data_IF_342232184764
#
_entry.id   IF_342232184764
#
_cell.length_a   1.000
_cell.length_b   1.000
_cell.length_c   1.000
_cell.angle_alpha   90.00
_cell.angle_beta   90.00
_cell.angle_gamma   90.00
#
_symmetry.space_group_name_H-M   'P 1'
#
loop_
_entity.id
_entity.type
_entity.pdbx_description
1 polymer ?
#
# COMPACT_ATOMS: atom_id res chain seq x y z
N UNK A 1 36.24 -26.47 43.44
CA UNK A 1 36.18 -25.11 42.76
C UNK A 1 35.88 -25.33 41.07
N UNK A 2 37.11 -26.03 40.30
CA UNK A 2 37.05 -26.31 38.78
C UNK A 2 35.68 -26.74 38.19
N UNK A 3 34.94 -27.78 38.55
CA UNK A 3 33.23 -28.19 38.00
C UNK A 3 32.33 -27.02 38.38
N UNK A 4 32.72 -26.39 39.22
CA UNK A 4 31.59 -24.91 38.97
C UNK A 4 31.78 -23.81 37.94
N UNK A 5 33.02 -23.70 38.18
CA UNK A 5 33.47 -22.83 36.73
C UNK A 5 33.00 -23.05 35.64
N UNK A 6 33.33 -24.18 35.51
CA UNK A 6 32.53 -25.19 34.06
C UNK A 6 31.53 -25.13 33.74
N UNK A 7 30.49 -25.20 34.85
CA UNK A 7 29.17 -25.25 34.86
C UNK A 7 28.47 -23.92 34.24
N UNK A 8 29.03 -22.65 35.16
CA UNK A 8 28.90 -21.61 34.84
C UNK A 8 29.09 -20.97 32.90
N UNK A 9 30.85 -21.54 32.68
CA UNK A 9 30.88 -21.06 31.38
C UNK A 9 29.73 -21.50 30.54
N UNK A 10 29.40 -23.00 30.73
CA UNK A 10 28.60 -23.49 29.93
C UNK A 10 26.87 -23.20 29.98
N UNK A 11 26.46 -22.43 30.81
CA UNK A 11 25.54 -22.24 31.05
C UNK A 11 25.36 -20.50 30.62
N UNK A 12 26.26 -19.97 30.33
CA UNK A 12 26.67 -18.47 29.94
C UNK A 12 26.67 -18.73 28.34
N UNK A 13 27.60 -19.86 27.86
CA UNK A 13 27.11 -20.18 26.62
C UNK A 13 26.13 -20.25 25.88
N UNK A 14 25.55 -21.43 26.69
CA UNK A 14 24.02 -21.46 26.38
C UNK A 14 22.96 -20.48 26.40
N UNK A 15 22.77 -19.39 27.46
CA UNK A 15 22.32 -18.39 27.31
C UNK A 15 23.12 -17.25 25.93
N UNK A 16 24.05 -17.32 25.73
CA UNK A 16 24.55 -16.63 24.17
C UNK A 16 23.32 -17.36 23.38
N UNK A 17 23.79 -18.21 23.60
CA UNK A 17 22.92 -19.43 22.07
C UNK A 17 21.37 -19.05 21.92
N UNK A 18 20.79 -18.63 22.95
CA UNK A 18 19.64 -17.89 23.12
C UNK A 18 18.95 -16.67 22.27
N UNK A 19 20.36 -16.38 22.63
CA UNK A 19 20.07 -14.46 22.39
C UNK A 19 20.20 -14.16 20.84
N UNK A 20 20.28 -15.44 19.96
CA UNK A 20 20.11 -15.10 18.29
C UNK A 20 18.73 -15.04 17.98
N UNK A 21 17.86 -14.24 18.52
CA UNK A 21 16.39 -13.28 17.87
C UNK A 21 16.74 -12.43 17.17
N UNK A 22 16.05 -12.33 15.88
CA UNK A 22 15.89 -10.69 15.16
C UNK A 22 16.66 -11.79 13.49
N UNK A 23 16.34 -12.66 13.27
CA UNK A 23 16.92 -12.70 12.18
C UNK A 23 16.20 -12.27 10.81
N UNK A 24 14.68 -11.64 10.74
CA UNK A 24 13.87 -11.16 9.86
C UNK A 24 13.08 -9.68 9.91
N UNK A 25 14.39 -8.77 10.11
CA UNK A 25 14.50 -7.61 10.29
C UNK A 25 14.63 -6.88 9.16
N UNK A 26 13.44 -6.22 8.50
CA UNK A 26 13.82 -5.67 6.97
C UNK A 26 14.01 -4.89 6.94
N UNK A 27 15.14 -4.36 6.60
CA UNK A 27 15.53 -2.31 6.87
C UNK A 27 14.14 -1.79 5.95
N UNK A 28 13.78 -0.35 6.81
CA UNK A 28 12.72 0.80 6.11
C UNK A 28 12.73 0.75 4.91
N UNK A 29 14.03 1.10 4.47
CA UNK A 29 14.52 1.29 2.68
C UNK A 29 14.29 0.10 2.08
N UNK A 30 13.63 -0.82 2.07
CA UNK A 30 13.82 -1.96 1.71
C UNK A 30 12.46 -2.00 1.29
N UNK A 31 11.46 -1.05 2.08
CA UNK A 31 10.25 -1.75 2.16
C UNK A 31 9.26 -0.71 1.02
N UNK A 32 8.46 -0.87 0.29
CA UNK A 32 7.53 -0.23 -0.10
C UNK A 32 6.27 0.56 0.58
N UNK A 33 6.80 1.50 1.10
CA UNK A 33 5.43 2.64 2.39
C UNK A 33 4.70 2.47 1.99
N UNK A 34 3.11 2.19 2.22
CA UNK A 34 2.22 2.23 1.61
C UNK A 34 1.61 3.32 2.26
N UNK A 35 1.17 4.55 1.78
CA UNK A 35 -0.03 5.16 3.03
C UNK A 35 -1.38 5.26 1.99
N UNK A 36 -1.53 5.36 1.14
CA UNK A 36 -3.11 5.06 0.04
C UNK A 36 -3.32 3.86 -1.11
N UNK A 37 -4.23 3.51 -1.03
CA UNK A 37 -4.63 2.18 -2.07
C UNK A 37 -5.74 2.88 -2.61
N UNK A 38 -5.80 2.17 -4.07
CA UNK A 38 -6.67 2.79 -5.00
C UNK A 38 -7.64 1.40 -5.35
N UNK A 39 -8.69 1.55 -5.90
CA UNK A 39 -9.25 0.16 -6.79
C UNK A 39 -10.34 0.74 -7.53
N UNK A 40 -9.40 0.72 -8.83
CA UNK A 40 -10.51 1.07 -10.17
C UNK A 40 -10.73 -0.34 -10.83
N UNK A 41 -11.52 0.10 -11.77
CA UNK A 41 -12.00 -0.61 -12.66
C UNK A 41 -10.97 -0.73 -13.45
N UNK A 42 -10.65 -2.21 -13.86
CA UNK A 42 -9.32 -2.28 -14.86
C UNK A 42 -10.09 -1.88 -16.12
N UNK A 43 -8.99 -1.84 -17.14
CA UNK A 43 -9.22 -1.96 -18.30
C UNK A 43 -7.92 -3.27 -19.12
N UNK A 44 -8.42 -3.18 -20.79
CA UNK A 44 -7.53 -4.19 -21.31
C UNK A 44 -6.53 -3.57 -21.40
N UNK A 45 -5.36 -4.78 -21.09
CA UNK A 45 -3.71 -4.59 -21.17
C UNK A 45 -3.79 -4.25 -22.88
N UNK A 46 -2.55 -3.96 -23.35
CA UNK A 46 -1.98 -3.63 -24.64
C UNK A 46 -1.84 -5.27 -24.71
N UNK A 47 -1.09 -6.08 -24.02
CA UNK A 47 -0.72 -7.27 -24.06
C UNK A 47 -1.83 -8.10 -24.86
N UNK A 48 -3.17 -8.01 -24.12
CA UNK A 48 -4.17 -8.77 -24.10
C UNK A 48 -5.01 -8.46 -25.35
N UNK A 49 -5.00 -7.29 -26.16
CA UNK A 49 -5.23 -6.68 -27.25
C UNK A 49 -4.31 -7.60 -28.42
N UNK A 50 -3.15 -7.43 -28.21
CA UNK A 50 -1.95 -8.01 -29.24
C UNK A 50 -2.87 -9.70 -29.40
N UNK A 51 -3.23 -10.33 -28.24
CA UNK A 51 -3.16 -11.41 -28.30
C UNK A 51 -4.76 -11.73 -28.43
N UNK A 52 -5.93 -11.03 -28.71
CA UNK A 52 -7.33 -10.64 -29.25
C UNK A 52 -7.12 -10.16 -30.92
N UNK A 53 -6.04 -10.14 -30.97
CA UNK A 53 -5.43 -9.76 -32.76
C UNK A 53 -4.91 -10.71 -33.25
N UNK A 54 -3.84 -11.34 -32.26
CA UNK A 54 -3.63 -12.95 -33.09
C UNK A 54 -4.45 -13.98 -33.29
N UNK A 55 -5.90 -13.55 -32.80
CA UNK A 55 -7.25 -14.90 -32.89
C UNK A 55 -6.96 -15.76 -31.15
N UNK A 56 -6.67 -15.36 -29.87
CA UNK A 56 -6.74 -15.61 -29.11
C UNK A 56 -7.94 -15.49 -28.44
N UNK A 57 -8.44 -16.28 -27.77
CA UNK A 57 -10.06 -15.90 -26.88
C UNK A 57 -9.33 -16.29 -25.63
N UNK A 58 -9.41 -15.06 -24.91
CA UNK A 58 -9.03 -14.64 -23.17
C UNK A 58 -10.81 -14.32 -22.79
N UNK A 59 -11.10 -14.61 -21.75
CA UNK A 59 -12.78 -14.45 -21.23
C UNK A 59 -12.27 -13.07 -20.79
N UNK A 60 -13.09 -12.09 -21.34
CA UNK A 60 -13.05 -10.88 -20.60
C UNK A 60 -14.06 -10.77 -19.25
N UNK A 61 -13.03 -11.10 -18.33
CA UNK A 61 -13.59 -10.79 -16.80
C UNK A 61 -13.99 -9.16 -16.79
N UNK A 62 -14.78 -8.97 -15.52
CA UNK A 62 -14.31 -7.77 -15.13
C UNK A 62 -12.93 -7.60 -14.38
N UNK A 63 -12.52 -6.49 -14.39
CA UNK A 63 -11.43 -6.46 -14.21
C UNK A 63 -11.09 -5.35 -12.98
N UNK A 64 -9.72 -5.72 -12.56
CA UNK A 64 -9.73 -4.69 -10.77
C UNK A 64 -8.52 -3.88 -11.36
N UNK A 65 -8.10 -2.75 -11.28
CA UNK A 65 -6.98 -2.01 -11.24
C UNK A 65 -6.55 -1.65 -9.55
N UNK A 66 -5.62 -1.81 -9.08
CA UNK A 66 -4.91 -1.82 -7.80
C UNK A 66 -4.16 -0.72 -7.78
N UNK A 67 -3.94 0.25 -7.41
CA UNK A 67 -2.90 1.34 -7.25
C UNK A 67 -2.42 1.29 -5.88
N UNK A 68 -1.31 1.64 -5.59
CA UNK A 68 -0.09 1.26 -4.31
C UNK A 68 0.68 2.69 -4.51
N UNK A 69 0.79 3.79 -3.39
CA UNK A 69 1.05 5.17 -2.82
C UNK A 69 1.97 4.74 -2.02
N UNK A 70 3.36 4.85 -2.83
CA UNK A 70 4.60 4.93 -1.84
C UNK A 70 4.98 5.71 -1.62
N UNK A 71 5.99 5.92 -0.56
CA UNK A 71 6.80 7.25 -0.70
C UNK A 71 8.17 7.31 -1.69
N UNK A 72 7.85 8.74 -1.96
CA UNK A 72 9.28 8.37 -2.46
C UNK A 72 10.57 9.46 -1.59
N UNK A 73 11.19 8.41 -1.53
CA UNK A 73 12.12 8.41 -0.43
C UNK A 73 13.22 9.39 -0.85
N UNK A 74 13.41 9.55 -2.31
CA UNK A 74 14.29 10.31 -3.02
C UNK A 74 14.21 11.79 -2.94
N UNK A 75 12.58 12.10 -3.08
CA UNK A 75 12.07 13.70 -2.58
C UNK A 75 11.97 13.93 -1.04
N UNK A 76 12.07 12.70 -0.08
CA UNK A 76 11.91 12.87 1.06
C UNK A 76 13.76 13.61 1.62
N UNK A 77 14.53 12.61 0.70
CA UNK A 77 16.13 13.28 0.95
C UNK A 77 16.31 14.56 1.08
N UNK A 78 16.06 14.99 -0.43
CA UNK A 78 15.97 16.10 -1.06
C UNK A 78 15.90 17.32 -0.50
N UNK A 79 14.74 17.57 0.03
CA UNK A 79 14.40 18.50 1.29
C UNK A 79 15.51 19.31 2.52
N UNK A 80 16.41 18.24 2.82
CA UNK A 80 17.86 18.72 3.71
C UNK A 80 19.19 18.92 2.90
N UNK A 81 19.08 19.60 1.98
CA UNK A 81 19.97 19.96 0.73
C UNK A 81 19.62 21.60 0.19
N UNK A 82 18.00 21.84 0.57
CA UNK A 82 17.99 22.72 0.13
C UNK A 82 17.71 23.24 -1.35
N UNK A 83 17.66 22.08 -2.18
CA UNK A 83 17.35 22.48 -3.46
C UNK A 83 15.93 22.09 -3.91
N UNK A 84 15.05 23.34 -4.29
CA UNK A 84 13.44 23.08 -4.99
C UNK A 84 13.41 22.04 -5.89
N UNK A 85 13.24 20.27 -5.42
CA UNK A 85 13.10 19.33 -6.49
C UNK A 85 11.38 19.13 -6.67
N UNK A 86 10.98 19.51 -8.20
CA UNK A 86 9.67 19.45 -8.70
C UNK A 86 9.90 18.19 -8.65
N UNK A 87 10.16 16.95 -7.87
CA UNK A 87 9.49 15.72 -7.24
C UNK A 87 8.17 15.78 -6.66
N UNK A 88 7.58 15.01 -6.83
CA UNK A 88 6.53 14.44 -5.98
C UNK A 88 6.63 13.29 -4.72
N UNK A 89 6.28 13.39 -3.27
CA UNK A 89 6.81 13.06 -2.30
C UNK A 89 5.81 11.43 -2.78
N UNK A 90 5.25 11.43 -3.38
CA UNK A 90 4.80 10.05 -3.54
C UNK A 90 5.63 9.42 -5.30
N UNK A 91 4.80 8.11 -5.50
CA UNK A 91 5.08 7.08 -6.38
C UNK A 91 3.69 6.44 -6.30
N UNK A 92 3.11 6.96 -7.53
CA UNK A 92 1.94 5.48 -7.90
C UNK A 92 2.27 4.35 -8.64
N UNK A 93 1.79 3.15 -8.27
CA UNK A 93 2.54 2.11 -8.83
C UNK A 93 0.97 1.37 -9.44
N UNK A 94 0.73 0.87 -10.30
CA UNK A 94 -0.64 0.29 -10.70
C UNK A 94 -0.08 -1.08 -11.22
N UNK A 95 -1.45 -1.54 -11.14
CA UNK A 95 -1.59 -3.48 -11.18
C UNK A 95 -2.76 -3.77 -11.62
N UNK A 96 -3.18 -4.63 -12.37
CA UNK A 96 -4.49 -4.60 -13.27
C UNK A 96 -4.45 -6.45 -13.39
N UNK A 97 -5.75 -7.11 -12.75
CA UNK A 97 -5.36 -8.49 -12.59
C UNK A 97 -7.13 -8.52 -12.65
N UNK A 98 -7.76 -9.90 -12.64
CA UNK A 98 -8.28 -10.45 -12.10
C UNK A 98 -9.15 -10.68 -11.33
N UNK A 99 -8.51 -10.30 -10.29
CA UNK A 99 -8.57 -10.05 -9.07
C UNK A 99 -7.53 -9.53 -7.77
N UNK A 100 -8.27 -9.28 -6.59
CA UNK A 100 -7.21 -8.54 -5.76
C UNK A 100 -5.48 -9.78 -5.35
N UNK A 101 -6.29 -10.82 -4.71
CA UNK A 101 -5.31 -11.60 -4.62
C UNK A 101 -4.04 -11.80 -5.53
N UNK A 102 -4.54 -12.34 -6.90
CA UNK A 102 -3.40 -12.11 -8.02
C UNK A 102 -3.09 -10.67 -8.37
N UNK A 103 -3.12 -9.81 -8.12
CA UNK A 103 -3.14 -8.42 -8.44
C UNK A 103 -1.78 -8.54 -7.39
N UNK A 104 -2.53 -8.45 -6.00
CA UNK A 104 -0.71 -8.61 -4.81
C UNK A 104 0.12 -9.11 -5.13
N UNK A 105 -0.28 -10.52 -5.79
CA UNK A 105 1.36 -11.32 -6.39
C UNK A 105 2.09 -10.71 -6.85
N UNK A 106 0.78 -10.47 -8.33
CA UNK A 106 1.82 -9.70 -9.00
C UNK A 106 3.03 -8.37 -8.89
N UNK A 107 2.08 -7.70 -8.02
CA UNK A 107 2.92 -6.31 -7.56
C UNK A 107 4.15 -6.88 -6.68
N UNK A 108 4.24 -7.87 -5.86
CA UNK A 108 5.36 -8.58 -5.00
C UNK A 108 6.54 -9.30 -5.96
N UNK A 109 6.02 -9.69 -7.02
CA UNK A 109 6.82 -10.25 -8.32
C UNK A 109 7.43 -9.31 -9.11
N UNK A 110 6.95 -7.84 -9.41
CA UNK A 110 7.50 -7.09 -10.50
C UNK A 110 7.89 -5.79 -9.74
N UNK A 111 7.98 -5.42 -8.27
CA UNK A 111 8.47 -4.31 -7.40
C UNK A 111 9.66 -5.13 -6.59
N UNK A 112 10.60 -4.41 -7.00
CA UNK A 112 12.16 -4.08 -6.28
C UNK A 112 11.92 -4.42 -4.63
N UNK A 113 10.49 -3.49 -4.38
CA UNK A 113 10.54 -3.17 -2.88
C UNK A 113 9.04 -3.90 -2.47
N UNK A 114 8.59 -4.80 -1.42
CA UNK A 114 7.54 -5.37 -1.48
C UNK A 114 6.34 -4.00 -0.64
N UNK A 115 5.02 -4.50 -1.05
CA UNK A 115 4.43 -3.43 -0.95
C UNK A 115 4.07 -3.76 1.08
N UNK A 116 4.72 -2.73 1.87
CA UNK A 116 4.44 -2.49 3.21
C UNK A 116 3.41 -1.32 3.58
N UNK A 117 2.26 -2.28 4.13
CA UNK A 117 1.03 -1.53 4.42
C UNK A 117 0.69 -0.97 5.78
N UNK A 118 1.39 -1.40 6.89
CA UNK A 118 0.98 -1.02 8.09
C UNK A 118 0.88 0.71 8.44
N UNK A 119 1.12 1.60 7.89
CA UNK A 119 0.53 2.92 7.63
C UNK A 119 -0.09 3.11 6.75
N UNK A 120 -0.73 2.03 6.26
CA UNK A 120 -1.99 2.42 5.15
C UNK A 120 -3.04 3.73 5.97
N UNK A 121 -3.27 4.80 5.56
CA UNK A 121 -4.25 5.62 6.12
C UNK A 121 -5.53 5.82 5.39
N UNK A 122 -5.53 5.72 3.89
CA UNK A 122 -7.02 5.79 2.98
C UNK A 122 -6.94 4.28 2.08
N UNK A 123 -8.57 3.88 1.72
CA UNK A 123 -8.65 3.22 0.71
C UNK A 123 -9.41 3.76 -0.23
N UNK A 124 -8.96 4.32 -1.50
CA UNK A 124 -10.16 4.69 -2.51
C UNK A 124 -10.76 3.62 -3.38
N UNK A 125 -11.84 3.84 -3.52
CA UNK A 125 -12.67 3.02 -4.29
C UNK A 125 -13.62 4.02 -5.21
N UNK A 126 -13.50 3.31 -6.57
CA UNK A 126 -14.41 3.84 -7.42
C UNK A 126 -15.75 3.40 -7.31
N UNK A 127 -16.57 4.35 -7.74
CA UNK A 127 -17.88 4.16 -7.28
C UNK A 127 -18.45 3.33 -8.46
N UNK A 128 -17.68 2.96 -9.49
CA UNK A 128 -18.30 2.45 -10.98
C UNK A 128 -17.72 0.88 -10.30
N UNK A 129 -16.85 0.43 -9.56
CA UNK A 129 -16.76 -0.83 -9.28
C UNK A 129 -18.18 -1.45 -8.22
N UNK A 130 -18.35 -0.35 -7.82
CA UNK A 130 -19.92 -0.81 -6.72
C UNK A 130 -21.14 -1.24 -7.24
N UNK A 131 -21.48 -1.06 -8.60
CA UNK A 131 -22.14 -2.00 -9.32
C UNK A 131 -21.68 -3.19 -9.82
N UNK A 132 -20.55 -3.72 -9.62
CA UNK A 132 -20.11 -5.37 -10.19
C UNK A 132 -19.89 -6.25 -8.54
N UNK A 133 -19.40 -5.68 -8.01
CA UNK A 133 -18.03 -5.85 -6.82
C UNK A 133 -19.18 -5.62 -5.50
N UNK A 134 -19.68 -6.19 -4.48
CA UNK A 134 -20.26 -5.64 -3.14
C UNK A 134 -18.57 -4.72 -2.45
N UNK A 135 -19.12 -3.94 -1.12
CA UNK A 135 -17.82 -3.25 -0.46
C UNK A 135 -17.36 -3.77 0.01
N UNK A 136 -17.69 -5.11 0.65
CA UNK A 136 -17.31 -6.62 1.20
C UNK A 136 -16.21 -7.23 0.64
N UNK A 137 -16.40 -7.48 -0.84
CA UNK A 137 -15.60 -8.25 -1.54
C UNK A 137 -14.66 -7.47 -2.05
N UNK A 138 -14.53 -6.34 -2.21
CA UNK A 138 -13.32 -5.44 -2.39
C UNK A 138 -12.76 -5.29 -1.05
N UNK A 139 -13.28 -5.56 -0.33
CA UNK A 139 -12.40 -4.87 1.58
C UNK A 139 -11.90 -6.23 1.45
N UNK A 140 -12.31 -7.15 1.51
CA UNK A 140 -11.76 -8.52 2.28
C UNK A 140 -10.50 -8.98 2.19
N UNK A 141 -9.98 -8.65 1.27
CA UNK A 141 -8.66 -9.03 0.97
C UNK A 141 -7.49 -8.01 1.60
N UNK A 142 -7.68 -6.86 1.79
CA UNK A 142 -7.16 -5.67 2.46
C UNK A 142 -7.30 -5.20 3.62
N UNK A 143 -8.17 -6.02 4.21
CA UNK A 143 -8.71 -6.27 5.77
C UNK A 143 -8.24 -7.84 5.99
N UNK A 144 -8.03 -8.42 5.10
CA UNK A 144 -7.75 -9.84 6.00
C UNK A 144 -6.09 -9.80 6.18
N UNK A 145 -5.18 -8.65 5.32
CA UNK A 145 -3.88 -8.53 5.24
C UNK A 145 -3.36 -7.88 7.11
N UNK A 146 -2.59 -8.70 7.91
CA UNK A 146 -2.51 -8.58 8.84
C UNK A 146 -1.43 -7.27 9.29
N UNK A 147 -1.27 -6.51 8.52
CA UNK A 147 -0.20 -5.44 8.21
C UNK A 147 -1.48 -4.06 7.97
N UNK A 148 -2.38 -4.33 7.38
CA UNK A 148 -3.54 -3.21 7.76
C UNK A 148 -4.24 -2.86 8.68
N UNK A 149 -4.32 -1.52 9.44
CA UNK A 149 -4.64 -1.27 10.59
C UNK A 149 -5.87 -1.30 9.88
N UNK A 150 -7.38 -1.36 11.26
CA UNK A 150 -8.31 -1.43 11.35
C UNK A 150 -8.81 0.38 10.91
N UNK A 151 -7.99 0.71 10.92
CA UNK A 151 -8.39 2.56 11.61
C UNK A 151 -7.85 3.28 9.82
N UNK A 152 -7.72 2.63 8.99
CA UNK A 152 -7.67 3.23 7.64
C UNK A 152 -9.16 3.47 7.34
N UNK A 153 -9.13 4.79 6.87
CA UNK A 153 -10.32 5.21 6.22
C UNK A 153 -10.82 4.60 4.67
N UNK A 154 -11.70 4.75 4.51
CA UNK A 154 -12.55 3.76 3.21
C UNK A 154 -13.36 5.21 2.48
N UNK A 155 -12.83 5.28 0.98
CA UNK A 155 -13.67 6.47 0.38
C UNK A 155 -13.96 6.04 -0.72
N UNK A 156 -15.09 6.59 -1.09
CA UNK A 156 -15.88 6.20 -2.35
C UNK A 156 -16.10 7.60 -2.98
N UNK A 157 -15.11 7.20 -4.30
CA UNK A 157 -15.00 8.25 -5.45
C UNK A 157 -15.90 7.90 -6.40
N UNK A 158 -17.05 8.92 -7.19
CA UNK A 158 -17.71 9.07 -8.66
C UNK A 158 -16.87 8.92 -9.55
N UNK A 159 -15.58 9.65 -9.64
CA UNK A 159 -14.44 9.42 -10.58
C UNK A 159 -13.53 8.44 -10.20
N UNK A 160 -12.51 8.40 -10.58
CA UNK A 160 -11.40 6.96 -10.81
C UNK A 160 -10.66 7.37 -9.24
N UNK A 161 -10.41 6.42 -8.56
CA UNK A 161 -9.34 6.38 -7.54
C UNK A 161 -8.33 6.68 -7.73
N UNK A 162 -7.54 6.23 -9.45
CA UNK A 162 -6.11 6.85 -10.34
C UNK A 162 -6.44 8.41 -9.70
N UNK A 163 -7.42 9.03 -9.81
CA UNK A 163 -7.27 10.69 -10.27
C UNK A 163 -7.56 10.95 -9.04
N UNK A 164 -8.35 10.42 -8.09
CA UNK A 164 -8.44 11.02 -6.37
C UNK A 164 -6.94 10.76 -5.85
N UNK A 165 -6.20 10.10 -6.03
CA UNK A 165 -4.51 9.60 -5.62
C UNK A 165 -3.21 10.89 -6.37
N UNK A 166 -3.62 11.25 -7.20
CA UNK A 166 -2.87 12.21 -8.49
C UNK A 166 -2.88 13.41 -7.64
N UNK A 167 -2.03 13.89 -7.17
CA UNK A 167 -2.21 15.72 -7.14
C UNK A 167 -1.60 16.26 -8.10
N UNK A 168 -1.83 17.42 -8.65
CA UNK A 168 -1.25 18.67 -9.55
C UNK A 168 0.02 19.09 -8.93
N UNK A 169 -0.06 19.55 -7.30
CA UNK A 169 0.69 20.30 -6.50
C UNK A 169 1.96 19.29 -5.95
N UNK A 170 3.13 19.57 -6.18
CA UNK A 170 4.11 18.59 -5.72
C UNK A 170 4.29 19.08 -4.05
N UNK A 171 4.72 18.36 -2.98
CA UNK A 171 5.04 18.21 -1.72
C UNK A 171 4.03 17.85 -0.83
N UNK A 172 2.68 17.56 -1.04
CA UNK A 172 1.90 16.96 -0.39
C UNK A 172 0.98 16.03 -1.11
N UNK A 173 1.75 14.56 -0.09
CA UNK A 173 0.72 13.10 -0.85
C UNK A 173 -0.77 12.98 -0.42
N UNK A 174 -1.77 12.83 -1.60
CA UNK A 174 -2.73 12.66 -1.41
C UNK A 174 -3.29 11.82 -0.21
N UNK A 175 -2.91 10.84 0.30
CA UNK A 175 -2.94 10.22 1.27
C UNK A 175 -3.60 11.26 2.85
N UNK A 176 -2.32 11.83 3.08
CA UNK A 176 -2.54 12.79 4.65
C UNK A 176 -3.52 13.78 4.06
N UNK A 177 -3.80 14.51 2.71
CA UNK A 177 -4.89 15.14 2.64
C UNK A 177 -6.31 15.04 2.77
N UNK A 178 -6.23 13.80 1.69
CA UNK A 178 -7.50 12.79 2.01
C UNK A 178 -8.25 12.70 3.48
N UNK A 179 -7.21 12.11 4.52
CA UNK A 179 -7.81 12.14 5.67
C UNK A 179 -7.48 13.27 6.42
N UNK A 180 -7.03 13.86 6.29
CA UNK A 180 -7.00 15.66 7.03
C UNK A 180 -8.71 16.24 6.25
N UNK A 181 -8.92 16.29 5.36
CA UNK A 181 -10.05 16.71 5.01
C UNK A 181 -11.37 16.37 5.55
N UNK A 182 -11.19 14.52 5.28
CA UNK A 182 -12.39 13.98 6.09
C UNK A 182 -12.64 14.62 8.32
N UNK A 183 -11.14 14.59 8.48
CA UNK A 183 -11.45 14.86 10.16
C UNK A 183 -11.76 16.01 10.12
N UNK A 184 -11.27 17.17 9.04
CA UNK A 184 -11.52 18.95 9.58
C UNK A 184 -13.44 18.45 9.19
N UNK A 185 -13.72 18.17 8.09
CA UNK A 185 -15.42 17.94 8.11
C UNK A 185 -16.11 17.54 9.31
N UNK A 186 -15.31 16.42 10.17
CA UNK A 186 -16.08 15.61 11.49
C UNK A 186 -16.27 16.76 12.31
N UNK A 187 -14.71 17.35 12.23
CA UNK A 187 -14.65 18.62 13.92
C UNK A 187 -15.23 19.54 13.30
N UNK A 188 -15.88 20.09 12.26
CA UNK A 188 -16.66 21.18 11.58
C UNK A 188 -18.34 20.74 12.20
N UNK A 189 -18.97 19.49 11.81
CA UNK A 189 -19.71 19.10 12.02
C UNK A 189 -20.14 19.12 13.09
N UNK A 190 -19.19 18.47 14.45
CA UNK A 190 -19.65 18.67 15.23
C UNK A 190 -19.25 19.91 16.64
N UNK A 191 -19.10 20.41 15.62
CA UNK A 191 -19.05 22.51 16.62
C UNK A 191 -21.06 22.54 16.00
N UNK A 192 -21.22 22.05 15.44
CA UNK A 192 -22.70 22.88 14.93
C UNK A 192 -23.66 22.21 15.39
N UNK A 193 -23.40 20.79 16.16
CA UNK A 193 -24.18 20.18 16.87
C UNK A 193 -24.51 20.18 18.56
N UNK A 194 -23.55 21.33 19.17
CA UNK A 194 -23.52 21.73 20.12
C UNK A 194 -24.48 22.70 20.53
#
# INVERSE_FOLDING_TARGET
>A
MKKINTIRYLTIALLLFLLTGCWSSHEIEELGLTFAMGIDKGKETELEKKFDEMGGDYPKKDRITMIYQYVNEQAAGSKSTGGSTDQKSYINVYETGDSLQQINSEVALRQDRPVFSPHLKVIVIAAELLRTYSLAELLDQPLRDNEIRPSSMVIVTRGRARDTLELKETGEMPAFRLRKIVENEYKAKKFFLL
#
